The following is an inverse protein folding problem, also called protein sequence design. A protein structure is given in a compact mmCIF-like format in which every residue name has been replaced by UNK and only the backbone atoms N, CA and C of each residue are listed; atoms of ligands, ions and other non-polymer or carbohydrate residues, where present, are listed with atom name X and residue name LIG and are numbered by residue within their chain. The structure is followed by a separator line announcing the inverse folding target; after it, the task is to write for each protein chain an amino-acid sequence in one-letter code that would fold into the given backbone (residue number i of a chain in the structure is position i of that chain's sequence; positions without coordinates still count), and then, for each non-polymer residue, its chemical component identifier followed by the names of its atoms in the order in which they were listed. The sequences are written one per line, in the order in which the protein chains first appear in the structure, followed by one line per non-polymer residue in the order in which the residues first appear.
data_IF_310361845138
#
_entry.id   IF_310361845138
#
_cell.length_a   1.000
_cell.length_b   1.000
_cell.length_c   1.000
_cell.angle_alpha   90.00
_cell.angle_beta   90.00
_cell.angle_gamma   90.00
#
_symmetry.space_group_name_H-M   'P 1'
#
loop_
_entity.id
_entity.type
_entity.pdbx_description
1 polymer ?
#
# COMPACT_ATOMS: atom_id res chain seq x y z
N UNK A 1 -84.09 20.03 -31.70
CA UNK A 1 -83.23 20.19 -29.97
C UNK A 1 -82.08 19.50 -30.17
N UNK A 2 -81.19 19.89 -29.67
CA UNK A 2 -79.57 19.64 -29.04
C UNK A 2 -80.07 18.46 -27.85
N UNK A 3 -79.73 17.30 -27.99
CA UNK A 3 -79.19 16.36 -27.28
C UNK A 3 -77.32 16.11 -27.09
N UNK A 4 -77.02 16.70 -25.94
CA UNK A 4 -75.64 16.56 -25.59
C UNK A 4 -75.31 15.61 -25.08
N UNK A 5 -74.40 14.82 -24.82
CA UNK A 5 -73.98 13.18 -24.05
C UNK A 5 -72.61 14.10 -24.05
N UNK A 6 -72.57 13.99 -22.84
CA UNK A 6 -71.15 14.25 -21.69
C UNK A 6 -70.19 13.15 -21.91
N UNK A 7 -68.84 13.26 -22.04
CA UNK A 7 -68.51 12.05 -21.82
C UNK A 7 -67.11 12.94 -20.89
N UNK A 8 -67.44 12.03 -19.57
CA UNK A 8 -66.35 12.46 -18.36
C UNK A 8 -65.33 12.00 -18.73
N UNK A 9 -64.08 12.52 -18.73
CA UNK A 9 -62.44 11.95 -19.03
C UNK A 9 -61.92 11.87 -17.38
N UNK A 10 -61.72 11.29 -16.89
CA UNK A 10 -61.28 10.53 -15.65
C UNK A 10 -59.52 10.77 -15.66
N UNK A 11 -58.38 12.04 -15.44
CA UNK A 11 -57.24 11.98 -15.99
C UNK A 11 -56.89 11.57 -14.28
N UNK A 12 -56.41 10.46 -14.24
CA UNK A 12 -55.77 10.09 -13.11
C UNK A 12 -54.54 10.76 -12.98
N UNK A 13 -53.77 11.52 -12.06
CA UNK A 13 -52.40 11.73 -12.36
C UNK A 13 -51.23 10.99 -11.17
N UNK A 14 -50.73 10.04 -11.76
CA UNK A 14 -49.91 9.13 -11.26
C UNK A 14 -48.53 10.17 -10.84
N UNK A 15 -48.54 10.45 -9.22
CA UNK A 15 -47.66 10.87 -8.79
C UNK A 15 -46.99 10.23 -8.48
N UNK A 16 -45.58 10.16 -8.75
CA UNK A 16 -44.21 9.07 -8.73
C UNK A 16 -43.49 10.19 -7.73
N UNK A 17 -44.05 9.02 -6.38
CA UNK A 17 -43.71 9.55 -5.25
C UNK A 17 -41.62 9.02 -5.40
N UNK A 18 -41.16 9.79 -5.76
CA UNK A 18 -39.58 9.66 -5.25
C UNK A 18 -39.54 9.89 -3.96
N UNK A 19 -38.79 8.39 -3.97
CA UNK A 19 -38.44 8.08 -2.54
C UNK A 19 -37.25 9.07 -1.55
N UNK A 20 -38.02 9.63 -0.65
CA UNK A 20 -36.83 10.84 0.29
C UNK A 20 -35.86 10.17 0.38
N UNK A 21 -34.56 10.54 0.05
CA UNK A 21 -33.27 9.90 0.82
C UNK A 21 -32.01 11.20 1.06
N UNK A 22 -31.25 10.53 1.55
CA UNK A 22 -30.36 11.53 2.46
C UNK A 22 -29.47 12.33 0.89
N UNK A 23 -29.81 13.52 1.60
CA UNK A 23 -29.86 14.90 0.52
C UNK A 23 -27.76 14.72 0.05
N UNK A 24 -27.52 14.63 -0.92
CA UNK A 24 -26.07 14.73 -1.35
C UNK A 24 -25.74 15.65 -1.87
N UNK A 25 -25.05 16.51 -1.57
CA UNK A 25 -24.45 17.59 -2.59
C UNK A 25 -23.60 17.26 -3.41
N UNK A 26 -23.85 17.70 -4.61
CA UNK A 26 -22.89 17.87 -6.18
C UNK A 26 -21.99 19.01 -5.83
N UNK A 27 -21.40 19.21 -5.24
CA UNK A 27 -20.34 19.87 -5.11
C UNK A 27 -18.74 19.98 -5.07
N UNK A 28 -17.27 20.20 -5.74
CA UNK A 28 -16.22 19.90 -5.43
C UNK A 28 -15.84 19.76 -4.01
N UNK A 29 -15.32 18.70 -3.61
CA UNK A 29 -14.68 18.83 -2.15
C UNK A 29 -14.31 19.67 -1.93
N UNK A 30 -13.52 20.72 -2.37
CA UNK A 30 -12.78 21.82 -1.59
C UNK A 30 -14.49 22.60 -0.71
N UNK A 31 -15.17 22.68 -1.49
CA UNK A 31 -16.52 23.54 -1.26
C UNK A 31 -17.30 22.63 -0.38
N UNK A 32 -17.52 22.15 0.01
CA UNK A 32 -18.10 21.02 1.25
C UNK A 32 -17.12 20.72 2.07
N UNK A 33 -15.69 20.76 2.05
CA UNK A 33 -15.10 21.38 2.96
C UNK A 33 -15.75 22.11 3.74
N UNK A 34 -14.96 23.84 3.30
CA UNK A 34 -15.50 25.24 3.64
C UNK A 34 -16.70 25.10 3.73
N UNK A 35 -17.96 24.47 3.19
CA UNK A 35 -19.11 24.81 4.10
C UNK A 35 -19.38 23.89 5.58
N UNK A 36 -18.78 22.99 5.83
CA UNK A 36 -18.76 22.09 6.86
C UNK A 36 -18.07 23.05 7.79
N UNK A 37 -16.99 23.85 7.75
CA UNK A 37 -16.05 24.67 8.22
C UNK A 37 -16.78 25.90 8.99
N UNK A 38 -17.72 26.42 7.91
CA UNK A 38 -18.31 27.52 7.84
C UNK A 38 -20.12 26.90 8.85
N UNK A 39 -20.49 25.76 8.77
CA UNK A 39 -21.65 25.30 9.77
C UNK A 39 -21.49 24.10 10.90
N UNK A 40 -19.92 24.36 11.24
CA UNK A 40 -19.32 23.55 12.25
C UNK A 40 -19.85 22.00 12.21
N UNK A 41 -20.04 21.60 11.12
CA UNK A 41 -21.04 20.02 11.04
C UNK A 41 -19.61 19.70 10.31
N UNK A 42 -19.75 18.05 10.56
CA UNK A 42 -18.65 16.70 10.08
C UNK A 42 -19.52 16.97 8.75
N UNK A 43 -18.32 16.40 7.56
CA UNK A 43 -18.84 16.12 6.25
C UNK A 43 -18.43 14.64 6.24
N UNK A 44 -19.88 13.73 5.63
CA UNK A 44 -19.64 12.55 5.63
C UNK A 44 -19.76 12.74 4.30
N UNK A 45 -19.45 11.83 3.39
CA UNK A 45 -18.84 11.31 2.40
C UNK A 45 -19.49 9.31 1.80
N UNK A 46 -20.07 9.87 1.26
CA UNK A 46 -20.22 8.40 0.74
C UNK A 46 -19.46 8.08 -0.39
N UNK A 47 -18.74 6.83 -0.33
CA UNK A 47 -17.37 6.60 -1.21
C UNK A 47 -17.71 5.24 -1.73
N UNK A 48 -18.96 5.62 -3.57
CA UNK A 48 -18.67 4.41 -3.98
C UNK A 48 -17.78 3.86 -5.57
N UNK A 49 -18.47 3.23 -5.97
CA UNK A 49 -18.18 3.40 -7.50
C UNK A 49 -19.59 2.50 -8.14
N UNK A 50 -19.32 3.15 -9.21
CA UNK A 50 -20.40 2.98 -9.89
C UNK A 50 -21.39 1.32 -10.65
N UNK A 51 -20.01 0.50 -10.46
CA UNK A 51 -20.37 -0.97 -10.57
C UNK A 51 -20.63 -1.39 -8.98
N UNK A 52 -20.51 -1.42 -8.13
CA UNK A 52 -20.55 -1.41 -6.81
C UNK A 52 -22.12 -2.39 -5.90
N UNK A 53 -22.02 -3.64 -6.23
CA UNK A 53 -23.34 -3.79 -5.91
C UNK A 53 -24.57 -3.50 -4.22
N UNK A 54 -23.32 -3.49 -3.23
CA UNK A 54 -23.48 -3.34 -2.15
C UNK A 54 -23.65 -1.63 -1.52
N UNK A 55 -22.92 -0.66 -2.52
CA UNK A 55 -23.30 0.58 -2.58
C UNK A 55 -24.91 0.87 -3.35
N UNK A 56 -25.30 -0.19 -4.04
CA UNK A 56 -26.46 0.43 -4.54
C UNK A 56 -27.47 -0.35 -3.81
N UNK A 57 -26.94 -1.16 -3.16
CA UNK A 57 -28.24 -1.93 -2.01
C UNK A 57 -27.83 -0.80 -1.10
N UNK A 58 -27.34 0.07 -0.43
CA UNK A 58 -27.63 1.15 0.77
C UNK A 58 -28.51 2.23 0.27
N UNK A 59 -28.25 2.38 -1.13
CA UNK A 59 -28.48 3.79 -1.82
C UNK A 59 -30.32 3.18 -1.91
N UNK A 60 -30.48 2.21 -2.41
CA UNK A 60 -32.12 1.43 -2.40
C UNK A 60 -32.72 1.11 -0.97
N UNK A 61 -32.32 0.74 -0.29
CA UNK A 61 -32.27 -0.29 1.09
C UNK A 61 -32.38 0.57 2.72
N UNK A 62 -31.28 1.59 2.44
CA UNK A 62 -30.75 1.79 3.59
C UNK A 62 -30.65 3.53 3.83
N UNK A 63 -30.33 4.39 2.95
CA UNK A 63 -30.24 6.00 2.80
C UNK A 63 -31.88 6.47 2.54
N UNK A 64 -32.88 5.42 2.06
CA UNK A 64 -34.25 5.97 2.38
C UNK A 64 -34.59 6.06 3.53
N UNK A 65 -33.79 5.16 4.42
CA UNK A 65 -35.54 4.98 5.16
C UNK A 65 -35.13 6.53 6.38
N UNK A 66 -35.99 6.59 6.84
CA UNK A 66 -36.81 8.08 7.51
C UNK A 66 -35.74 7.77 8.73
N UNK A 67 -35.63 7.32 9.15
CA UNK A 67 -34.34 7.24 10.58
C UNK A 67 -33.04 8.31 10.63
N UNK A 68 -32.60 7.20 8.94
CA UNK A 68 -31.11 7.65 8.31
C UNK A 68 -31.16 9.30 7.93
N UNK A 69 -31.94 9.05 6.72
CA UNK A 69 -32.10 10.24 6.32
C UNK A 69 -32.40 11.98 7.03
N UNK A 70 -33.15 11.69 8.18
CA UNK A 70 -33.31 12.74 8.61
C UNK A 70 -32.19 13.16 9.79
N UNK A 71 -31.57 11.86 10.28
CA UNK A 71 -30.37 11.99 11.15
C UNK A 71 -29.13 12.34 9.71
N UNK A 72 -29.23 11.94 9.01
CA UNK A 72 -28.01 12.34 7.75
C UNK A 72 -28.31 13.65 7.80
N UNK A 73 -29.35 14.32 7.33
CA UNK A 73 -29.32 15.46 6.48
C UNK A 73 -29.12 16.47 7.77
N UNK A 74 -30.05 16.39 8.93
CA UNK A 74 -29.79 17.38 10.11
C UNK A 74 -28.56 17.55 10.40
N UNK A 75 -27.49 16.28 10.93
CA UNK A 75 -26.29 16.74 11.46
C UNK A 75 -24.81 16.79 10.74
N UNK A 76 -25.01 16.62 9.10
CA UNK A 76 -23.91 16.43 8.52
C UNK A 76 -24.04 17.36 7.36
N UNK A 77 -22.66 17.71 6.84
CA UNK A 77 -22.20 17.92 5.20
C UNK A 77 -22.50 17.00 4.62
N UNK A 78 -23.76 16.16 3.85
CA UNK A 78 -23.31 14.84 2.76
C UNK A 78 -22.95 14.98 1.55
N UNK A 79 -22.29 14.54 1.32
CA UNK A 79 -21.18 14.28 -0.32
C UNK A 79 -21.47 12.82 -0.86
N UNK A 80 -20.99 12.93 -1.94
CA UNK A 80 -20.66 11.32 -2.53
C UNK A 80 -20.00 11.43 -3.33
N UNK A 81 -18.67 10.54 -3.86
CA UNK A 81 -18.14 10.58 -5.36
C UNK A 81 -18.10 8.95 -5.36
N UNK A 82 -18.03 8.99 -6.79
CA UNK A 82 -17.40 8.17 -7.43
C UNK A 82 -15.70 8.02 -7.73
N UNK A 83 -15.33 7.13 -6.54
CA UNK A 83 -14.03 6.91 -6.46
C UNK A 83 -13.11 6.73 -7.38
N UNK A 84 -13.67 6.14 -8.47
CA UNK A 84 -12.68 5.28 -9.46
C UNK A 84 -13.23 6.77 -10.75
N UNK A 85 -13.70 8.09 -10.39
CA UNK A 85 -13.78 8.98 -11.75
C UNK A 85 -13.85 10.15 -11.49
N UNK A 86 -13.44 11.55 -12.32
CA UNK A 86 -12.98 12.73 -11.63
C UNK A 86 -12.19 12.78 -10.69
N UNK A 87 -12.81 13.81 -9.34
CA UNK A 87 -11.78 14.20 -8.54
C UNK A 87 -11.80 13.12 -7.27
N UNK A 88 -12.89 12.04 -7.50
CA UNK A 88 -13.13 10.99 -6.42
C UNK A 88 -11.85 10.05 -6.52
N UNK A 89 -11.32 10.24 -8.03
CA UNK A 89 -9.44 9.17 -7.88
C UNK A 89 -8.53 9.88 -6.89
N UNK A 90 -8.54 10.86 -6.60
CA UNK A 90 -7.47 11.57 -5.67
C UNK A 90 -8.08 11.63 -4.69
N UNK A 91 -9.07 11.72 -4.42
CA UNK A 91 -10.03 11.95 -2.74
C UNK A 91 -9.89 9.93 -2.61
N UNK A 92 -9.95 9.07 -3.01
CA UNK A 92 -9.60 7.44 -3.14
C UNK A 92 -8.17 7.66 -2.41
N UNK A 93 -6.97 7.97 -3.40
CA UNK A 93 -5.82 7.99 -3.17
C UNK A 93 -5.33 8.74 -1.62
N UNK A 94 -6.13 10.07 -1.55
CA UNK A 94 -6.23 10.83 -0.62
C UNK A 94 -6.14 10.04 0.88
N UNK A 95 -7.67 9.51 1.15
CA UNK A 95 -8.09 8.89 2.13
C UNK A 95 -7.75 7.44 2.21
N UNK A 96 -7.32 6.73 1.09
CA UNK A 96 -6.94 5.27 0.99
C UNK A 96 -7.95 4.45 1.25
N UNK A 97 -8.63 4.94 0.30
CA UNK A 97 -9.87 4.22 -0.30
C UNK A 97 -9.87 2.72 -1.12
N UNK A 98 -10.13 1.27 -0.81
CA UNK A 98 -9.70 0.36 -1.26
C UNK A 98 -11.06 -0.76 -1.20
N UNK A 99 -12.14 0.05 -1.22
CA UNK A 99 -13.03 -1.27 -0.94
C UNK A 99 -13.89 -0.67 -0.75
N UNK A 100 -15.38 -0.70 -1.38
CA UNK A 100 -16.72 -0.25 -1.61
C UNK A 100 -17.94 -0.92 -1.10
N UNK A 101 -19.06 -0.72 -0.67
CA UNK A 101 -18.96 1.39 -0.01
C UNK A 101 -17.87 1.15 1.18
N UNK A 102 -17.32 2.72 0.68
CA UNK A 102 -17.03 3.08 2.01
C UNK A 102 -17.26 4.43 2.37
N UNK A 103 -17.53 4.57 4.05
CA UNK A 103 -18.35 6.18 4.74
C UNK A 103 -16.91 6.79 5.34
N UNK A 104 -16.66 7.85 5.17
CA UNK A 104 -15.72 8.85 5.74
C UNK A 104 -16.51 9.73 6.35
N UNK A 105 -16.10 10.14 7.20
CA UNK A 105 -16.68 11.35 8.55
C UNK A 105 -15.51 12.37 8.56
N UNK A 106 -15.38 13.54 7.96
CA UNK A 106 -14.32 15.01 7.83
C UNK A 106 -15.04 15.49 8.68
N UNK A 107 -13.95 16.18 9.56
CA UNK A 107 -13.84 17.88 9.87
C UNK A 107 -14.12 18.80 9.04
N UNK A 108 -13.93 20.15 9.36
CA UNK A 108 -14.13 21.55 8.85
C UNK A 108 -12.78 21.82 8.38
N UNK A 109 -11.98 21.22 8.56
CA UNK A 109 -10.33 20.96 8.23
C UNK A 109 -10.02 19.96 7.36
N UNK A 110 -11.10 19.01 6.73
CA UNK A 110 -10.88 17.89 5.36
C UNK A 110 -10.33 16.63 6.03
N UNK A 111 -9.95 16.73 7.54
CA UNK A 111 -9.25 15.82 7.99
C UNK A 111 -10.40 14.54 8.53
N UNK A 112 -9.98 13.33 8.47
CA UNK A 112 -10.46 12.02 7.91
C UNK A 112 -10.85 11.99 9.89
N UNK A 113 -11.94 11.80 10.47
CA UNK A 113 -12.76 11.50 12.00
C UNK A 113 -12.88 9.96 11.89
N UNK A 114 -13.27 9.86 10.97
CA UNK A 114 -13.96 8.50 11.11
C UNK A 114 -13.77 7.74 9.80
N UNK A 115 -13.76 6.47 9.78
CA UNK A 115 -14.06 5.59 8.28
C UNK A 115 -14.56 4.46 8.60
N UNK A 116 -15.43 4.01 7.75
CA UNK A 116 -16.31 2.47 8.44
C UNK A 116 -16.46 1.93 6.55
N UNK A 117 -16.34 0.61 6.31
CA UNK A 117 -16.80 0.28 5.25
C UNK A 117 -17.58 -1.23 5.35
N UNK A 118 -18.17 -1.34 4.12
CA UNK A 118 -19.23 -2.84 3.36
C UNK A 118 -20.82 -1.90 3.70
N UNK A 119 -21.27 -3.20 3.61
CA UNK A 119 -23.25 -3.02 3.65
C UNK A 119 -23.28 -3.12 5.30
N UNK A 120 -24.78 -1.61 5.42
CA UNK A 120 -24.98 -1.77 7.34
C UNK A 120 -26.24 -1.73 7.09
N UNK A 121 -27.05 -2.31 8.00
CA UNK A 121 -28.23 -2.49 8.05
C UNK A 121 -28.52 -0.97 8.74
N UNK A 122 -29.86 -0.48 8.96
CA UNK A 122 -30.36 0.74 9.64
C UNK A 122 -29.64 1.17 10.45
N UNK A 123 -30.52 0.27 11.38
CA UNK A 123 -30.11 0.61 13.24
C UNK A 123 -28.53 0.87 12.97
N UNK A 124 -27.59 -0.42 12.81
CA UNK A 124 -26.07 0.07 12.74
C UNK A 124 -25.79 1.17 12.19
N UNK A 125 -26.26 1.70 11.08
CA UNK A 125 -25.89 3.04 10.54
C UNK A 125 -26.00 3.90 10.98
N UNK A 126 -27.10 4.04 11.71
CA UNK A 126 -27.65 5.19 12.69
C UNK A 126 -26.88 5.74 14.30
N UNK A 127 -26.36 4.34 14.37
CA UNK A 127 -25.81 4.57 15.81
C UNK A 127 -24.27 4.67 15.72
N UNK A 128 -24.00 3.82 14.13
CA UNK A 128 -22.35 4.70 14.20
C UNK A 128 -22.57 6.33 13.91
N UNK A 129 -23.64 6.61 13.01
CA UNK A 129 -23.43 8.22 12.83
C UNK A 129 -23.75 9.07 13.96
N UNK A 130 -23.95 8.28 15.09
CA UNK A 130 -24.93 9.35 16.30
C UNK A 130 -23.18 9.43 17.48
N UNK A 131 -22.75 8.07 16.98
CA UNK A 131 -21.26 7.72 17.77
C UNK A 131 -20.06 8.76 17.42
N UNK A 132 -19.90 8.80 16.35
CA UNK A 132 -19.46 10.18 15.47
C UNK A 132 -19.05 11.59 15.70
N UNK A 133 -20.74 11.53 15.21
CA UNK A 133 -21.12 13.04 16.11
C UNK A 133 -20.73 13.42 17.48
N UNK A 134 -21.25 12.38 17.76
CA UNK A 134 -20.83 12.48 19.83
C UNK A 134 -19.77 13.20 19.74
N UNK A 135 -18.60 12.13 19.78
CA UNK A 135 -17.31 12.82 19.78
C UNK A 135 -16.44 13.73 18.78
N UNK A 136 -16.43 13.70 17.63
CA UNK A 136 -15.98 14.32 16.70
C UNK A 136 -16.07 15.79 16.29
N UNK A 137 -17.16 16.05 17.02
CA UNK A 137 -17.31 18.24 17.09
C UNK A 137 -16.86 18.55 18.29
N UNK A 138 -16.36 18.12 18.70
CA UNK A 138 -15.49 18.47 20.80
C UNK A 138 -14.22 19.24 21.05
N UNK A 139 -13.23 18.53 20.19
CA UNK A 139 -11.85 19.11 20.43
C UNK A 139 -11.01 18.97 19.44
N UNK A 140 -11.64 19.40 18.10
CA UNK A 140 -10.17 20.61 17.18
C UNK A 140 -9.61 18.86 16.59
N UNK A 141 -9.16 19.62 15.55
CA UNK A 141 -8.31 18.91 14.39
C UNK A 141 -7.14 17.42 15.12
N UNK A 142 -7.42 16.39 14.57
CA UNK A 142 -6.70 15.25 15.26
C UNK A 142 -5.02 15.37 15.38
N UNK A 143 -4.75 16.51 13.90
CA UNK A 143 -2.89 16.52 14.19
C UNK A 143 -2.76 17.80 15.31
N UNK A 144 -3.53 18.77 15.68
CA UNK A 144 -3.50 19.55 16.37
C UNK A 144 -3.51 19.65 17.98
N UNK A 145 -4.94 18.66 17.97
CA UNK A 145 -4.56 17.73 18.93
C UNK A 145 -3.49 17.00 20.10
N UNK A 146 -2.96 16.16 19.17
CA UNK A 146 -1.87 15.55 18.73
C UNK A 146 -0.55 16.63 19.13
N UNK A 147 -0.51 17.87 18.32
CA UNK A 147 0.54 18.95 18.55
C UNK A 147 0.45 19.48 19.64
N UNK A 148 -0.61 19.52 20.67
CA UNK A 148 -0.90 20.06 21.64
C UNK A 148 -0.65 19.07 22.94
N UNK A 149 -0.29 17.90 22.25
CA UNK A 149 0.10 16.86 23.41
C UNK A 149 -0.65 15.65 24.29
N UNK A 150 -1.52 15.98 23.50
CA UNK A 150 -2.65 14.90 24.04
C UNK A 150 -2.10 13.34 24.09
N UNK A 151 -2.56 13.00 24.99
CA UNK A 151 -2.04 11.56 25.47
C UNK A 151 -2.80 10.15 25.80
N UNK A 152 -3.95 10.44 25.83
CA UNK A 152 -5.37 9.72 25.96
C UNK A 152 -5.49 8.66 24.85
N UNK A 153 -5.26 7.42 25.34
CA UNK A 153 -5.55 6.03 24.76
C UNK A 153 -5.74 6.13 23.52
N UNK A 154 -7.14 6.12 24.02
CA UNK A 154 -8.27 5.91 22.56
C UNK A 154 -7.98 6.72 21.72
N UNK A 155 -7.69 8.06 21.74
CA UNK A 155 -7.34 9.07 21.18
C UNK A 155 -6.23 8.66 19.99
N UNK A 156 -4.95 8.17 20.70
CA UNK A 156 -3.88 7.71 20.02
C UNK A 156 -3.71 6.17 18.75
N UNK A 157 -4.95 5.72 19.64
CA UNK A 157 -5.34 4.64 18.70
C UNK A 157 -5.84 4.72 17.70
N UNK A 158 -6.74 5.97 17.76
CA UNK A 158 -7.95 6.61 16.67
C UNK A 158 -6.78 6.98 15.68
N UNK A 159 -5.68 7.52 16.29
CA UNK A 159 -4.60 8.21 14.94
C UNK A 159 -3.97 7.22 14.45
N UNK A 160 -3.33 5.79 14.94
CA UNK A 160 -2.98 4.78 14.33
C UNK A 160 -3.91 3.93 13.08
N UNK A 161 -4.71 4.05 13.78
CA UNK A 161 -6.12 2.75 13.16
C UNK A 161 -6.82 4.00 11.60
N UNK A 162 -6.76 5.20 11.84
CA UNK A 162 -7.11 5.91 10.53
C UNK A 162 -5.97 6.48 9.52
N UNK A 163 -4.92 6.61 9.66
CA UNK A 163 -3.80 6.88 9.46
C UNK A 163 -2.68 6.15 9.10
N UNK A 164 -2.81 4.98 9.39
CA UNK A 164 -1.37 3.87 8.98
C UNK A 164 -1.54 4.01 8.03
N UNK A 165 -2.37 3.86 6.53
CA UNK A 165 -1.87 3.66 5.49
C UNK A 165 -2.64 5.16 4.42
N UNK A 166 -2.49 6.21 4.88
CA UNK A 166 -2.72 7.71 4.43
C UNK A 166 -1.63 8.48 4.98
N UNK A 167 -1.07 8.70 6.11
CA UNK A 167 -0.20 9.51 6.81
C UNK A 167 0.24 8.08 8.02
N UNK A 168 1.59 7.39 7.48
CA UNK A 168 2.23 6.63 8.23
C UNK A 168 3.36 7.18 9.04
N UNK A 169 4.08 8.24 9.12
CA UNK A 169 4.63 8.70 9.51
C UNK A 169 3.77 9.34 11.02
N UNK A 170 2.74 9.97 10.87
CA UNK A 170 1.60 10.57 11.75
C UNK A 170 1.12 8.96 12.75
N UNK A 171 0.84 8.39 12.07
CA UNK A 171 0.44 7.08 12.87
C UNK A 171 1.34 6.37 13.96
N UNK A 172 3.06 6.47 13.01
CA UNK A 172 3.74 6.05 13.86
C UNK A 172 4.21 6.60 15.10
N UNK A 173 4.26 8.05 15.27
CA UNK A 173 4.46 8.89 15.97
C UNK A 173 3.39 9.13 17.41
N UNK A 174 2.05 8.91 17.21
CA UNK A 174 1.13 8.10 17.68
C UNK A 174 1.22 6.70 18.57
N UNK A 175 1.67 5.91 17.87
CA UNK A 175 2.35 4.69 18.62
C UNK A 175 3.26 4.72 19.76
N UNK A 176 4.44 5.65 19.24
CA UNK A 176 4.98 5.67 20.16
C UNK A 176 4.78 6.83 21.30
N UNK A 177 4.13 7.85 21.10
CA UNK A 177 3.93 8.39 22.15
C UNK A 177 2.87 7.00 23.27
N UNK A 178 1.54 6.39 22.24
CA UNK A 178 1.41 5.83 23.13
C UNK A 178 1.85 4.90 23.90
N UNK A 179 2.51 3.84 23.56
CA UNK A 179 3.60 3.03 24.51
C UNK A 179 4.71 3.91 25.01
N UNK A 180 5.46 4.99 25.13
CA UNK A 180 5.42 5.73 26.06
C UNK A 180 5.08 5.89 27.05
N UNK A 181 3.91 6.12 26.88
CA UNK A 181 2.88 6.67 28.39
C UNK A 181 1.94 5.42 28.98
N UNK A 182 2.22 3.83 27.98
CA UNK A 182 1.91 2.90 28.77
C UNK A 182 2.55 2.61 29.74
N UNK A 183 1.88 2.55 31.33
CA UNK A 183 2.96 1.88 32.44
C UNK A 183 2.94 0.17 31.52
N UNK A 184 4.37 0.17 32.79
CA UNK A 184 4.69 -1.12 32.44
C UNK A 184 3.60 -2.22 33.13
N UNK A 185 3.10 -1.49 34.48
CA UNK A 185 2.45 -3.05 35.21
C UNK A 185 0.65 -2.69 34.39
N UNK A 186 0.31 -2.18 33.16
CA UNK A 186 -0.75 -2.26 32.46
C UNK A 186 -0.72 -3.46 31.58
N UNK A 187 -1.21 -4.10 31.51
CA UNK A 187 -1.03 -5.75 30.65
C UNK A 187 -1.40 -5.08 29.05
N UNK A 188 -1.15 -5.76 27.86
CA UNK A 188 -1.17 -5.08 26.47
C UNK A 188 -2.08 -6.52 25.99
N UNK A 189 -3.35 -5.73 25.31
CA UNK A 189 -3.96 -6.58 24.39
C UNK A 189 -3.52 -6.65 23.32
N UNK A 190 -3.90 -7.61 22.76
CA UNK A 190 -3.59 -8.42 21.20
C UNK A 190 -3.89 -7.36 20.10
N UNK A 191 -4.78 -6.15 20.34
CA UNK A 191 -4.43 -5.36 19.11
C UNK A 191 -3.55 -3.97 19.69
N UNK A 192 -3.57 -3.41 20.92
CA UNK A 192 -1.73 -3.08 21.21
C UNK A 192 -0.67 -4.00 20.40
N UNK A 193 -0.55 -5.05 20.45
CA UNK A 193 0.68 -5.44 19.86
C UNK A 193 1.04 -5.63 18.66
N UNK A 194 -0.71 -5.89 18.05
CA UNK A 194 -0.67 -5.76 16.69
C UNK A 194 -0.44 -3.98 16.10
N UNK A 195 -0.58 -3.24 16.86
CA UNK A 195 -0.22 -2.00 16.19
C UNK A 195 1.69 -1.91 16.73
N UNK A 196 2.18 -2.20 17.64
CA UNK A 196 3.20 -2.24 18.44
C UNK A 196 4.10 -2.75 17.19
N UNK A 197 3.76 -3.93 16.68
CA UNK A 197 4.24 -4.45 15.84
C UNK A 197 4.48 -3.83 14.35
N UNK A 198 3.16 -3.49 14.02
CA UNK A 198 2.73 -2.66 12.69
C UNK A 198 4.11 -1.66 12.30
N UNK A 199 3.83 -0.79 13.51
CA UNK A 199 4.96 0.50 13.65
C UNK A 199 6.23 0.06 13.84
N UNK A 200 6.92 -0.92 14.31
CA UNK A 200 8.15 -1.30 14.65
C UNK A 200 8.92 -1.78 13.57
N UNK A 201 9.98 -1.21 12.80
CA UNK A 201 10.83 -1.36 11.90
C UNK A 201 12.17 -1.44 12.14
N UNK A 202 12.85 -0.68 13.22
CA UNK A 202 14.13 -0.48 13.82
C UNK A 202 14.35 -0.66 14.81
N UNK A 203 15.70 -1.65 15.62
CA UNK A 203 15.84 -1.29 17.10
C UNK A 203 16.22 0.24 17.04
N UNK A 204 16.29 1.39 16.65
CA UNK A 204 15.86 2.58 16.71
C UNK A 204 14.73 3.24 16.95
N UNK A 205 13.91 2.40 16.86
CA UNK A 205 12.75 3.23 16.63
C UNK A 205 12.19 3.05 18.27
N UNK A 206 11.69 4.44 18.76
CA UNK A 206 10.98 4.65 20.21
C UNK A 206 10.18 3.24 20.95
N UNK A 207 9.46 2.84 20.55
CA UNK A 207 8.86 1.40 20.61
C UNK A 207 9.79 0.50 20.70
N UNK A 208 10.70 0.38 20.46
CA UNK A 208 11.51 -1.28 20.27
C UNK A 208 12.39 -1.27 22.01
N UNK A 209 11.91 -0.48 22.62
CA UNK A 209 12.38 -0.65 24.17
C UNK A 209 11.04 -1.53 24.65
N UNK A 210 9.84 -0.80 24.60
CA UNK A 210 8.60 -1.53 25.17
C UNK A 210 8.41 -3.23 24.29
N UNK A 211 8.74 -3.02 23.09
CA UNK A 211 9.25 -4.56 22.69
C UNK A 211 10.03 -5.65 23.40
N UNK A 212 10.96 -4.98 23.42
CA UNK A 212 11.84 -5.85 23.68
C UNK A 212 11.77 -6.24 25.90
N UNK A 213 11.41 -5.65 26.76
CA UNK A 213 11.10 -5.30 27.55
C UNK A 213 9.44 -6.29 27.96
N UNK A 214 8.81 -6.08 26.88
CA UNK A 214 7.18 -6.70 27.16
C UNK A 214 7.34 -8.19 26.48
N UNK A 215 8.50 -8.83 26.28
CA UNK A 215 8.54 -10.42 25.44
C UNK A 215 7.49 -11.38 26.22
N UNK A 216 7.33 -10.94 27.56
CA UNK A 216 6.77 -11.95 28.22
C UNK A 216 5.03 -11.88 27.95
N UNK A 217 4.81 -10.49 27.51
CA UNK A 217 3.43 -10.50 27.35
C UNK A 217 3.34 -10.71 25.74
N UNK A 218 3.91 -10.22 24.69
CA UNK A 218 3.80 -10.55 23.95
C UNK A 218 3.83 -11.83 23.35
N UNK A 219 4.31 -13.26 23.60
CA UNK A 219 4.44 -14.19 23.52
C UNK A 219 3.21 -14.89 23.76
N UNK A 220 2.13 -14.57 24.92
CA UNK A 220 0.92 -15.11 24.84
C UNK A 220 0.22 -14.82 23.66
N UNK A 221 -0.14 -14.22 22.89
CA UNK A 221 -0.84 -13.60 21.80
C UNK A 221 0.05 -14.56 20.26
N UNK A 222 1.31 -14.76 20.30
CA UNK A 222 2.04 -14.82 19.12
C UNK A 222 2.85 -16.23 19.10
N UNK A 223 3.59 -16.88 18.56
CA UNK A 223 4.59 -18.10 19.30
C UNK A 223 5.82 -17.14 19.11
N UNK A 224 6.75 -17.89 20.51
CA UNK A 224 7.74 -17.63 20.55
C UNK A 224 8.74 -17.30 19.32
N UNK A 225 8.75 -18.32 19.01
CA UNK A 225 9.75 -18.22 17.62
C UNK A 225 9.57 -17.18 16.58
N UNK A 226 8.27 -16.61 16.22
CA UNK A 226 7.85 -15.68 15.18
C UNK A 226 8.41 -14.36 16.17
N UNK A 227 8.43 -14.34 17.56
CA UNK A 227 8.69 -12.83 18.14
C UNK A 227 10.50 -13.21 18.24
N UNK A 228 10.96 -14.36 18.01
CA UNK A 228 12.06 -13.98 18.11
C UNK A 228 12.81 -13.87 16.31
N UNK A 229 12.22 -14.19 15.71
CA UNK A 229 12.70 -13.99 13.93
C UNK A 229 12.16 -12.57 13.90
N UNK A 230 11.11 -11.73 14.33
CA UNK A 230 10.39 -10.66 14.31
C UNK A 230 12.06 -9.87 15.10
N UNK A 231 12.20 -9.92 15.96
CA UNK A 231 13.22 -9.67 16.80
C UNK A 231 14.79 -9.39 16.25
N UNK A 232 14.95 -10.73 15.94
CA UNK A 232 16.47 -10.86 14.57
C UNK A 232 16.40 -10.32 13.92
N UNK A 233 14.89 -9.92 12.75
CA UNK A 233 15.10 -8.92 11.44
C UNK A 233 15.64 -7.51 11.96
N UNK A 234 14.69 -7.06 13.09
CA UNK A 234 14.85 -5.67 13.62
C UNK A 234 16.36 -5.63 13.56
N UNK A 235 17.14 -6.06 14.62
CA UNK A 235 18.30 -5.93 14.86
C UNK A 235 19.29 -6.40 13.61
N UNK A 236 19.11 -7.20 12.83
CA UNK A 236 19.54 -7.82 11.02
C UNK A 236 19.72 -6.03 10.97
N UNK A 237 18.69 -5.22 11.52
CA UNK A 237 18.84 -4.01 9.90
C UNK A 237 20.43 -3.29 10.47
N UNK A 238 20.60 -2.98 11.74
CA UNK A 238 21.54 -2.44 12.30
C UNK A 238 22.98 -2.86 11.85
N UNK A 239 23.28 -4.36 11.82
CA UNK A 239 24.32 -5.00 11.19
C UNK A 239 24.69 -4.39 9.96
N UNK A 240 23.69 -4.49 9.35
CA UNK A 240 23.51 -4.53 7.51
C UNK A 240 24.29 -2.73 7.86
N UNK A 241 24.13 -1.62 8.39
CA UNK A 241 24.51 -0.58 8.71
C UNK A 241 25.36 -0.45 8.72
N UNK A 242 26.17 -1.44 10.18
CA UNK A 242 27.68 -1.62 10.42
C UNK A 242 28.28 -2.17 9.44
N UNK A 243 28.00 -2.65 9.08
CA UNK A 243 28.88 -3.95 8.27
C UNK A 243 28.82 -3.46 6.23
N UNK A 244 28.71 -1.98 6.24
CA UNK A 244 29.18 -1.31 5.04
C UNK A 244 29.82 -0.17 5.36
N UNK A 245 31.05 -0.36 4.21
CA UNK A 245 31.88 0.59 4.39
C UNK A 245 31.42 1.28 3.13
N UNK A 246 31.29 2.88 3.34
CA UNK A 246 31.04 3.18 1.93
C UNK A 246 32.33 3.96 1.40
N UNK A 247 33.27 4.47 2.78
CA UNK A 247 34.85 4.83 1.86
C UNK A 247 35.06 3.67 1.19
N UNK A 248 35.11 2.69 1.21
CA UNK A 248 35.78 1.46 -0.04
C UNK A 248 34.57 0.68 -0.40
N UNK A 249 33.40 1.44 -0.62
CA UNK A 249 32.32 0.48 -1.09
C UNK A 249 31.83 -0.65 -1.03
N UNK A 250 31.86 -1.36 0.03
CA UNK A 250 32.15 -2.57 0.65
C UNK A 250 31.51 -2.69 1.82
N UNK A 251 31.10 -3.73 1.69
CA UNK A 251 30.40 -5.27 3.15
C UNK A 251 31.96 -6.11 3.53
N UNK A 252 31.38 -5.33 4.71
CA UNK A 252 32.48 -6.60 5.92
C UNK A 252 31.42 -7.92 5.82
N UNK A 253 31.73 -9.09 4.99
CA UNK A 253 30.69 -9.67 5.13
C UNK A 253 31.66 -10.87 6.31
N UNK A 254 32.19 -11.02 7.14
CA UNK A 254 33.16 -11.57 7.95
C UNK A 254 32.33 -10.81 9.10
N UNK A 255 32.31 -9.26 9.64
CA UNK A 255 31.53 -8.73 10.67
C UNK A 255 30.23 -9.18 10.23
N UNK A 256 29.33 -8.80 9.28
CA UNK A 256 28.03 -9.09 9.06
C UNK A 256 27.61 -10.75 9.09
N UNK A 257 28.40 -11.63 9.17
CA UNK A 257 28.30 -13.42 9.17
C UNK A 257 28.57 -13.25 11.01
N UNK A 258 29.58 -12.87 11.45
CA UNK A 258 29.58 -13.05 12.71
C UNK A 258 28.51 -12.41 13.84
N UNK A 259 28.03 -11.60 13.27
CA UNK A 259 26.87 -10.75 14.26
C UNK A 259 25.58 -11.02 13.49
N UNK A 260 24.94 -11.72 12.37
CA UNK A 260 23.92 -12.07 12.02
C UNK A 260 23.31 -13.75 11.94
N UNK A 261 24.54 -14.76 12.21
CA UNK A 261 24.52 -15.97 11.94
C UNK A 261 23.83 -16.70 13.75
N UNK A 262 24.26 -16.00 14.48
CA UNK A 262 23.43 -16.12 16.24
C UNK A 262 22.12 -15.74 16.20
N UNK A 263 21.59 -14.85 15.24
CA UNK A 263 20.44 -14.27 15.56
C UNK A 263 19.23 -14.87 14.98
N UNK A 264 19.77 -15.19 13.59
CA UNK A 264 18.72 -15.82 12.37
C UNK A 264 19.05 -17.20 11.85
N UNK A 265 20.36 -17.27 12.51
CA UNK A 265 20.66 -18.36 12.02
C UNK A 265 21.64 -18.69 10.64
N UNK A 266 22.16 -19.80 10.04
CA UNK A 266 23.47 -19.42 8.94
C UNK A 266 23.02 -19.31 8.13
N UNK A 267 21.65 -20.01 7.52
CA UNK A 267 21.08 -19.92 6.03
C UNK A 267 19.92 -18.83 5.70
N UNK A 268 19.51 -18.01 6.79
CA UNK A 268 18.77 -16.59 6.89
C UNK A 268 19.92 -15.25 6.63
N UNK A 269 21.06 -15.98 7.49
CA UNK A 269 22.41 -14.56 7.49
C UNK A 269 23.09 -14.78 5.64
N UNK A 270 23.24 -15.77 5.73
CA UNK A 270 23.66 -15.92 4.19
C UNK A 270 22.69 -15.20 3.14
N UNK A 271 21.56 -15.47 3.27
CA UNK A 271 20.62 -14.80 2.39
C UNK A 271 20.49 -13.56 2.22
N UNK A 272 20.44 -12.92 4.23
CA UNK A 272 20.26 -11.53 3.69
C UNK A 272 21.49 -10.90 3.40
N UNK A 273 23.18 -11.39 3.37
CA UNK A 273 24.13 -10.80 3.12
C UNK A 273 24.24 -10.37 1.69
N UNK A 274 23.90 -11.97 1.31
CA UNK A 274 23.55 -11.92 -0.43
C UNK A 274 22.69 -10.57 -0.96
N UNK A 275 21.36 -10.69 -0.64
CA UNK A 275 20.08 -9.84 -0.81
C UNK A 275 21.02 -8.14 -0.99
N UNK A 276 21.93 -8.42 0.38
CA UNK A 276 22.44 -6.64 0.88
C UNK A 276 23.51 -6.25 -0.06
N UNK A 277 24.26 -7.21 -0.34
CA UNK A 277 25.49 -7.42 -1.33
C UNK A 277 24.91 -6.29 -3.30
N UNK A 278 24.19 -7.31 -3.35
CA UNK A 278 23.42 -7.22 -4.64
C UNK A 278 22.79 -5.65 -4.66
N UNK A 279 21.99 -5.29 -4.13
CA UNK A 279 21.29 -4.30 -3.71
C UNK A 279 22.21 -3.09 -3.86
N UNK A 280 23.60 -3.01 -2.71
CA UNK A 280 24.32 -1.94 -2.46
C UNK A 280 25.33 -1.81 -3.79
N UNK A 281 25.47 -2.95 -3.89
CA UNK A 281 27.52 -2.72 -4.97
C UNK A 281 25.96 -2.30 -6.29
N UNK A 282 24.84 -2.94 -6.70
CA UNK A 282 24.21 -1.80 -7.57
C UNK A 282 23.79 -0.43 -7.68
N UNK A 283 23.21 0.08 -6.84
CA UNK A 283 23.20 1.62 -6.02
C UNK A 283 24.26 2.35 -6.01
N UNK A 284 25.77 1.55 -5.96
CA UNK A 284 27.17 2.05 -5.73
C UNK A 284 27.66 1.99 -6.94
N UNK A 285 27.24 1.43 -8.15
CA UNK A 285 28.09 0.73 -9.61
C UNK A 285 29.05 0.27 -8.82
N UNK A 286 29.38 -0.46 -8.45
CA UNK A 286 29.96 -1.63 -7.97
C UNK A 286 30.18 -3.00 -8.87
N UNK A 287 29.88 -2.48 -9.84
CA UNK A 287 29.73 -3.72 -10.70
C UNK A 287 30.47 -5.23 -10.59
N UNK A 288 32.20 -4.72 -10.25
CA UNK A 288 32.99 -5.57 -10.15
C UNK A 288 32.83 -6.76 -9.10
N UNK A 289 32.28 -5.89 -7.68
CA UNK A 289 31.71 -6.80 -6.63
C UNK A 289 30.12 -7.47 -6.88
N UNK A 290 29.51 -6.92 -7.44
CA UNK A 290 28.13 -7.00 -7.86
C UNK A 290 28.39 -8.33 -8.05
N UNK A 291 29.38 -8.46 -9.42
CA UNK A 291 29.06 -9.54 -10.23
C UNK A 291 29.54 -11.13 -9.48
N UNK A 292 30.46 -10.88 -8.50
CA UNK A 292 31.14 -12.18 -7.48
C UNK A 292 29.63 -12.15 -6.57
N UNK A 293 29.43 -11.79 -6.47
CA UNK A 293 28.14 -11.53 -5.31
C UNK A 293 26.72 -12.25 -6.23
N UNK A 294 26.30 -11.87 -7.47
CA UNK A 294 25.64 -12.81 -7.87
C UNK A 294 25.83 -13.89 -8.63
N UNK A 295 26.93 -13.85 -9.06
CA UNK A 295 27.75 -15.90 -9.01
C UNK A 295 27.50 -16.38 -8.19
N UNK A 296 27.75 -15.88 -6.95
CA UNK A 296 27.85 -16.95 -5.73
C UNK A 296 25.91 -16.86 -4.98
N UNK A 297 25.58 -16.29 -4.87
CA UNK A 297 24.16 -16.14 -5.02
C UNK A 297 22.92 -16.85 -5.27
N UNK A 298 23.17 -16.92 -6.78
CA UNK A 298 22.50 -17.56 -8.31
C UNK A 298 23.08 -18.85 -8.29
N UNK A 299 23.75 -19.36 -7.68
CA UNK A 299 25.10 -20.24 -8.17
C UNK A 299 23.97 -21.65 -8.49
N UNK A 300 22.59 -21.63 -7.93
CA UNK A 300 21.56 -22.87 -7.99
C UNK A 300 20.35 -22.23 -8.97
N UNK A 301 20.36 -21.72 -10.40
CA UNK A 301 19.26 -20.33 -10.58
C UNK A 301 17.68 -21.60 -10.23
N UNK A 302 17.75 -22.59 -10.07
CA UNK A 302 16.32 -23.24 -9.88
C UNK A 302 15.40 -23.16 -8.66
N UNK A 303 16.32 -22.51 -8.15
CA UNK A 303 15.79 -22.12 -6.78
C UNK A 303 14.98 -20.83 -6.34
N UNK A 304 15.42 -20.13 -7.60
CA UNK A 304 14.94 -18.90 -7.77
C UNK A 304 13.64 -17.97 -8.39
N UNK A 305 13.27 -17.30 -8.05
CA UNK A 305 12.00 -16.23 -9.29
C UNK A 305 13.00 -15.74 -10.23
N UNK A 306 12.30 -16.42 -11.35
CA UNK A 306 12.67 -16.20 -13.03
C UNK A 306 12.90 -14.56 -12.75
N UNK A 307 12.02 -13.87 -12.39
CA UNK A 307 12.26 -12.25 -12.49
C UNK A 307 13.23 -11.65 -11.54
N UNK A 308 13.69 -12.19 -10.29
CA UNK A 308 14.83 -12.19 -9.99
C UNK A 308 15.78 -12.45 -10.62
N UNK A 309 15.92 -13.52 -11.20
CA UNK A 309 17.23 -13.95 -12.05
C UNK A 309 17.35 -12.90 -13.48
N UNK A 310 15.84 -12.60 -14.02
CA UNK A 310 16.16 -11.15 -14.87
C UNK A 310 16.98 -10.08 -14.81
N UNK A 311 16.22 -10.02 -13.73
CA UNK A 311 16.95 -8.74 -12.89
C UNK A 311 18.53 -8.40 -12.71
N UNK A 312 18.79 -9.52 -11.94
CA UNK A 312 20.38 -9.87 -12.05
C UNK A 312 20.96 -9.77 -13.88
N UNK A 313 20.30 -10.53 -14.87
CA UNK A 313 20.59 -10.81 -15.70
C UNK A 313 20.97 -9.40 -16.62
N UNK A 314 19.58 -8.43 -16.04
CA UNK A 314 20.02 -7.19 -16.78
C UNK A 314 21.22 -6.58 -16.59
N UNK A 315 21.29 -6.12 -15.29
CA UNK A 315 22.74 -5.70 -14.75
C UNK A 315 23.87 -6.60 -14.92
N UNK A 316 23.86 -7.47 -15.62
CA UNK A 316 25.23 -7.96 -16.30
C UNK A 316 25.30 -7.66 -17.68
N UNK A 317 24.30 -7.55 -18.45
CA UNK A 317 23.90 -6.91 -19.74
C UNK A 317 24.63 -5.71 -20.17
N UNK A 318 24.45 -4.58 -19.30
CA UNK A 318 25.05 -3.66 -19.11
C UNK A 318 26.51 -3.24 -18.34
N UNK A 319 26.43 -4.08 -17.27
CA UNK A 319 27.55 -3.84 -16.91
C UNK A 319 29.03 -4.94 -16.64
N UNK A 320 28.55 -6.05 -17.11
CA UNK A 320 29.90 -7.00 -17.21
C UNK A 320 30.13 -7.69 -18.18
N UNK A 321 31.42 -7.67 -18.72
CA UNK A 321 31.98 -8.01 -19.93
C UNK A 321 32.90 -9.46 -19.72
N UNK A 322 32.97 -9.91 -18.54
CA UNK A 322 33.24 -11.43 -18.40
C UNK A 322 32.74 -12.49 -19.07
N UNK A 323 33.50 -13.15 -19.89
CA UNK A 323 32.53 -14.36 -21.01
C UNK A 323 31.85 -15.28 -20.08
N UNK A 324 32.74 -15.90 -19.34
CA UNK A 324 31.77 -16.87 -18.64
C UNK A 324 30.58 -16.28 -17.90
N UNK A 325 30.69 -15.00 -17.30
CA UNK A 325 29.67 -14.64 -16.41
C UNK A 325 28.62 -14.04 -16.91
N UNK A 326 28.51 -13.29 -18.17
CA UNK A 326 27.71 -13.69 -19.29
C UNK A 326 27.02 -14.88 -19.65
N UNK A 327 27.54 -15.78 -19.95
CA UNK A 327 26.95 -17.19 -19.99
C UNK A 327 26.06 -17.60 -18.84
N UNK A 328 26.64 -17.64 -17.62
CA UNK A 328 25.79 -17.52 -16.30
C UNK A 328 24.49 -16.79 -17.13
N UNK A 329 24.55 -15.59 -17.04
CA UNK A 329 23.50 -14.56 -16.97
C UNK A 329 22.99 -15.09 -17.93
N UNK A 330 23.13 -15.57 -19.16
CA UNK A 330 22.30 -15.85 -20.27
C UNK A 330 20.97 -16.99 -19.60
N UNK A 331 21.84 -18.16 -19.03
CA UNK A 331 21.58 -19.38 -18.33
C UNK A 331 19.70 -18.64 -17.34
N UNK A 332 20.21 -17.24 -16.95
CA UNK A 332 19.23 -17.10 -15.97
C UNK A 332 18.26 -16.08 -16.54
N UNK A 333 18.73 -15.60 -18.15
CA UNK A 333 17.49 -14.57 -19.11
C UNK A 333 16.77 -15.71 -19.10
N UNK A 334 17.12 -17.02 -19.89
CA UNK A 334 16.10 -18.00 -20.28
C UNK A 334 15.45 -18.76 -19.80
N UNK A 335 15.25 -18.66 -18.46
CA UNK A 335 14.65 -19.06 -17.39
C UNK A 335 13.69 -18.32 -17.01
N UNK A 336 13.53 -16.90 -17.10
CA UNK A 336 12.61 -15.72 -17.08
C UNK A 336 11.66 -16.40 -18.78
N UNK A 337 12.16 -16.34 -20.23
CA UNK A 337 11.79 -16.64 -21.19
C UNK A 337 11.16 -17.92 -21.21
N UNK A 338 11.59 -19.45 -20.64
CA UNK A 338 10.88 -20.19 -20.81
C UNK A 338 9.65 -20.20 -19.89
N UNK A 339 9.32 -19.14 -18.89
CA UNK A 339 8.18 -19.25 -18.06
C UNK A 339 7.18 -18.60 -18.79
N UNK A 340 7.57 -17.54 -19.29
CA UNK A 340 6.94 -17.06 -20.57
C UNK A 340 7.55 -15.89 -20.54
N UNK A 341 7.26 -15.73 -22.04
CA UNK A 341 8.07 -14.35 -22.88
C UNK A 341 7.37 -13.21 -23.10
N UNK A 342 8.31 -12.21 -22.81
CA UNK A 342 7.60 -10.40 -22.58
C UNK A 342 8.88 -10.14 -23.42
N UNK A 343 8.55 -8.77 -23.64
CA UNK A 343 9.77 -7.75 -24.78
C UNK A 343 10.30 -7.12 -23.84
N UNK A 344 10.36 -7.55 -22.70
CA UNK A 344 11.68 -7.20 -21.42
C UNK A 344 12.81 -8.40 -21.25
N UNK A 345 12.01 -9.29 -21.13
CA UNK A 345 13.11 -10.42 -20.89
C UNK A 345 14.02 -11.29 -22.07
N UNK A 346 12.94 -10.87 -22.99
CA UNK A 346 13.50 -11.65 -24.50
C UNK A 346 14.36 -10.45 -25.04
N UNK A 347 14.34 -9.36 -24.95
CA UNK A 347 15.43 -8.35 -25.11
C UNK A 347 16.45 -8.65 -24.49
N UNK A 348 16.60 -8.67 -23.03
CA UNK A 348 18.00 -8.61 -22.29
C UNK A 348 18.64 -10.06 -22.82
N UNK A 349 17.63 -10.95 -23.02
CA UNK A 349 18.08 -12.51 -23.60
C UNK A 349 18.82 -11.77 -24.66
N UNK A 350 18.26 -11.21 -25.49
CA UNK A 350 18.67 -10.76 -26.77
C UNK A 350 19.90 -10.09 -26.98
N UNK A 351 20.10 -9.34 -25.65
CA UNK A 351 21.65 -8.61 -25.50
C UNK A 351 22.80 -9.63 -25.13
N UNK A 352 22.48 -10.49 -24.27
CA UNK A 352 23.26 -11.22 -23.51
C UNK A 352 23.82 -12.37 -24.49
N UNK A 353 22.75 -12.55 -25.42
CA UNK A 353 23.76 -13.44 -26.94
C UNK A 353 24.31 -13.15 -27.50
N UNK A 354 24.23 -11.67 -27.65
CA UNK A 354 25.17 -10.70 -28.48
C UNK A 354 26.11 -10.56 -27.88
N UNK A 355 26.29 -10.48 -26.63
CA UNK A 355 27.29 -9.92 -25.89
C UNK A 355 28.60 -11.41 -25.66
N UNK A 356 27.74 -12.69 -25.65
CA UNK A 356 28.03 -13.95 -25.74
C UNK A 356 28.32 -14.54 -27.08
N UNK A 357 28.05 -13.60 -28.64
CA UNK A 357 29.05 -13.76 -29.71
C UNK A 357 27.59 -14.73 -31.00
N UNK A 358 26.88 -15.08 -29.78
CA UNK A 358 25.26 -15.99 -30.68
C UNK A 358 24.70 -15.03 -31.46
N UNK A 359 24.94 -14.45 -32.33
CA UNK A 359 24.25 -13.54 -33.06
C UNK A 359 23.06 -13.61 -33.77
N UNK A 360 22.43 -15.38 -33.92
CA UNK A 360 21.27 -15.61 -34.39
C UNK A 360 20.75 -15.73 -33.89
N UNK A 361 20.93 -16.10 -32.18
CA UNK A 361 19.98 -16.19 -31.37
C UNK A 361 19.78 -14.66 -31.04
N UNK A 362 21.00 -13.60 -31.01
CA UNK A 362 20.63 -12.62 -30.36
C UNK A 362 19.57 -11.33 -31.53
N UNK A 363 19.54 -12.14 -32.73
CA UNK A 363 19.12 -11.53 -34.10
C UNK A 363 17.22 -12.05 -33.08
N UNK A 364 17.05 -12.98 -33.21
CA UNK A 364 15.80 -14.00 -33.02
C UNK A 364 14.94 -13.13 -31.81
N UNK A 365 15.82 -13.19 -30.84
CA UNK A 365 14.98 -12.71 -29.56
C UNK A 365 15.28 -11.23 -29.66
N UNK A 366 15.55 -10.47 -30.15
CA UNK A 366 15.56 -8.83 -30.64
C UNK A 366 14.22 -8.54 -31.46
N UNK A 367 14.28 -9.56 -32.33
CA UNK A 367 12.84 -9.67 -33.35
C UNK A 367 12.05 -9.66 -32.24
N UNK A 368 11.80 -10.52 -31.90
CA UNK A 368 10.64 -11.11 -31.03
C UNK A 368 10.04 -9.81 -29.64
N UNK A 369 11.08 -9.37 -29.33
CA UNK A 369 11.02 -8.29 -28.30
C UNK A 369 10.19 -6.95 -28.61
N UNK A 370 10.91 -6.59 -30.28
CA UNK A 370 10.71 -5.56 -31.09
C UNK A 370 8.62 -6.14 -31.19
N UNK A 371 8.44 -6.85 -31.64
CA UNK A 371 7.39 -7.38 -32.13
C UNK A 371 6.41 -7.10 -31.15
N UNK A 372 6.66 -7.85 -30.12
CA UNK A 372 5.81 -8.14 -28.75
C UNK A 372 5.46 -6.98 -28.04
N UNK A 373 6.54 -5.67 -27.96
CA UNK A 373 6.07 -4.52 -27.51
C UNK A 373 5.25 -3.40 -28.42
N UNK A 374 5.54 -3.80 -30.10
CA UNK A 374 5.02 -3.02 -31.11
C UNK A 374 3.44 -3.51 -30.78
N UNK A 375 2.93 -4.58 -30.60
CA UNK A 375 1.57 -4.68 -30.39
C UNK A 375 1.20 -5.40 -29.20
N UNK A 376 1.55 -4.84 -27.99
CA UNK A 376 1.41 -4.14 -27.17
C UNK A 376 1.20 -2.34 -27.12
N UNK A 377 1.52 -2.18 -28.01
CA UNK A 377 1.31 -0.63 -27.94
C UNK A 377 2.15 0.12 -27.10
N UNK A 378 4.00 -0.78 -26.94
CA UNK A 378 4.57 -0.38 -25.95
C UNK A 378 5.74 0.29 -26.46
N UNK A 379 6.84 0.65 -25.90
CA UNK A 379 8.20 1.42 -26.61
C UNK A 379 9.57 -0.11 -27.00
N UNK A 380 9.41 -0.33 -28.49
CA UNK A 380 10.37 -1.09 -28.77
C UNK A 380 11.68 -0.84 -29.39
N UNK A 381 11.94 0.80 -29.10
CA UNK A 381 13.47 1.54 -29.40
C UNK A 381 14.49 1.13 -28.72
N UNK A 382 14.80 0.12 -28.18
CA UNK A 382 16.21 -0.64 -27.31
C UNK A 382 16.21 -1.98 -28.16
N UNK A 383 15.32 -2.89 -28.22
CA UNK A 383 15.02 -3.53 -29.68
C UNK A 383 15.52 -3.34 -30.76
N UNK A 384 15.38 -2.30 -31.27
CA UNK A 384 15.48 -1.80 -32.69
C UNK A 384 16.68 -1.19 -32.74
N UNK A 385 17.12 -0.63 -31.73
CA UNK A 385 18.94 -0.49 -31.90
C UNK A 385 19.59 -1.40 -31.75
N UNK A 386 19.20 -2.79 -30.92
CA UNK A 386 19.98 -3.78 -30.45
C UNK A 386 20.54 -4.51 -32.14
N UNK A 387 18.89 -4.71 -32.35
CA UNK A 387 18.96 -5.04 -34.26
C UNK A 387 20.22 -4.20 -34.93
N UNK A 388 20.30 -2.80 -34.86
CA UNK A 388 21.19 -2.34 -35.72
C UNK A 388 22.50 -2.61 -35.45
N UNK A 389 22.83 -3.43 -34.29
CA UNK A 389 23.86 -3.32 -33.81
C UNK A 389 24.47 -5.27 -34.22
N UNK A 390 23.07 -5.84 -34.65
CA UNK A 390 23.70 -7.08 -35.06
C UNK A 390 23.68 -7.31 -36.70
N UNK A 391 25.29 -7.11 -36.80
CA UNK A 391 25.92 -7.03 -38.27
C UNK A 391 25.64 -8.65 -38.70
#
# INVERSE_FOLDING_TARGET
MKKIISGISIVCSIIISAQETIQFQELPFKEIIAKAKKEKKLVFIDAYASWCGPCKMMEKNVFPQKSVREYFNTNFINARFDMEKGEGRDLAAKFGVRSYPTYLFLNGEGELVSRNTGYMEESMFVAMAQDINSQGNKKGSLKERFANGEKDPDFLINIMKLNSDTDYEFAKKASERYFENKKAADPLSKEEIGYMLFFLKSTEDSNYKAFASRKAEIIKFLPEETYNEFDGQLKLSKIVEQSIDDKNKKINDGYFMKMAEPLVGKQTAVTKLSQTKLHYYELNANFPEYEKAALDYYKNPETFNPDELLRAAWVFADHVQTQSSLKKATEWAEKSVMRGETSENTYILAKLYLLTGNKDMAKNYAEMSRNMAVQANRDSKLAEELLKQIK
#
